data_IF_812191111399
#
_entry.id   IF_812191111399
#
_cell.length_a   1.000
_cell.length_b   1.000
_cell.length_c   1.000
_cell.angle_alpha   90.00
_cell.angle_beta   90.00
_cell.angle_gamma   90.00
#
_symmetry.space_group_name_H-M   'P 1'
#
loop_
_entity.id
_entity.type
_entity.pdbx_description
1 polymer ?
#
# COMPACT_ATOMS: atom_id res chain seq x y z
N UNK A 1 -21.64 -10.25 -20.91
CA UNK A 1 -20.93 -11.88 -21.31
C UNK A 1 -21.59 -12.45 -19.85
N UNK A 2 -22.16 -13.93 -20.04
CA UNK A 2 -22.97 -14.75 -18.87
C UNK A 2 -21.12 -15.31 -18.29
N UNK A 3 -21.07 -14.90 -17.40
CA UNK A 3 -20.23 -16.02 -16.72
C UNK A 3 -20.94 -17.16 -16.62
N UNK A 4 -20.59 -18.32 -17.01
CA UNK A 4 -20.90 -19.65 -16.41
C UNK A 4 -20.49 -20.05 -14.96
N UNK A 5 -21.00 -20.92 -14.06
CA UNK A 5 -20.74 -21.17 -12.98
C UNK A 5 -19.14 -21.80 -12.64
N UNK A 6 -18.59 -22.21 -13.73
CA UNK A 6 -17.27 -22.85 -13.89
C UNK A 6 -16.09 -21.99 -13.57
N UNK A 7 -16.48 -21.20 -14.21
CA UNK A 7 -15.14 -19.48 -14.66
C UNK A 7 -14.99 -18.73 -13.23
N UNK A 8 -15.71 -18.53 -12.56
CA UNK A 8 -15.66 -17.59 -11.78
C UNK A 8 -14.89 -18.21 -9.98
N UNK A 9 -13.82 -17.30 -10.80
CA UNK A 9 -12.72 -17.47 -9.89
C UNK A 9 -13.44 -16.41 -8.48
N UNK A 10 -13.81 -17.41 -7.02
CA UNK A 10 -14.32 -16.30 -5.80
C UNK A 10 -13.59 -15.62 -5.80
N UNK A 11 -14.28 -14.36 -5.35
CA UNK A 11 -13.08 -12.84 -4.87
C UNK A 11 -12.21 -13.53 -4.12
N UNK A 12 -10.80 -12.13 -3.78
CA UNK A 12 -9.78 -13.04 -3.28
C UNK A 12 -10.04 -11.20 -2.13
N UNK A 13 -11.04 -11.83 -1.00
CA UNK A 13 -10.87 -10.93 -0.30
C UNK A 13 -9.93 -10.26 0.89
N UNK A 14 -9.64 -8.85 1.30
CA UNK A 14 -8.58 -8.70 1.96
C UNK A 14 -9.23 -7.34 2.49
N UNK A 15 -8.69 -7.33 3.79
CA UNK A 15 -8.77 -6.22 4.99
C UNK A 15 -7.39 -5.72 5.37
N UNK A 16 -7.65 -4.50 5.27
CA UNK A 16 -6.55 -3.25 6.09
C UNK A 16 -7.18 -3.13 7.20
N UNK A 17 -6.32 -3.38 8.85
CA UNK A 17 -6.92 -2.77 9.94
C UNK A 17 -5.55 -2.43 10.71
N UNK A 18 -6.02 -1.37 11.58
CA UNK A 18 -4.83 -1.18 12.63
C UNK A 18 -4.30 -2.20 13.68
N UNK A 19 -5.31 -2.84 13.58
CA UNK A 19 -4.63 -4.44 14.95
C UNK A 19 -5.60 -4.66 15.83
N UNK A 20 -6.14 -3.49 16.47
CA UNK A 20 -6.46 -3.02 17.78
C UNK A 20 -7.81 -3.72 18.00
N UNK A 21 -8.84 -4.43 17.02
CA UNK A 21 -9.48 -5.48 17.49
C UNK A 21 -9.62 -6.82 16.79
N UNK A 22 -8.66 -7.01 16.46
CA UNK A 22 -7.96 -8.18 15.97
C UNK A 22 -7.80 -9.89 17.29
N UNK A 23 -8.20 -10.49 16.80
CA UNK A 23 -8.16 -11.55 18.15
C UNK A 23 -8.26 -12.97 17.15
N UNK A 24 -8.40 -13.78 17.90
CA UNK A 24 -8.18 -15.32 17.28
C UNK A 24 -9.51 -16.07 16.86
N UNK A 25 -10.65 -15.61 17.12
CA UNK A 25 -12.05 -15.56 16.96
C UNK A 25 -12.36 -15.38 15.78
N UNK A 26 -11.72 -13.57 15.22
CA UNK A 26 -11.85 -13.11 13.82
C UNK A 26 -11.16 -13.70 12.70
N UNK A 27 -9.45 -14.18 13.73
CA UNK A 27 -8.55 -14.30 12.50
C UNK A 27 -9.66 -16.14 11.65
N UNK A 28 -9.58 -16.66 12.87
CA UNK A 28 -10.02 -18.43 12.37
C UNK A 28 -11.26 -17.95 11.35
N UNK A 29 -12.07 -16.92 11.51
CA UNK A 29 -12.85 -16.62 10.43
C UNK A 29 -12.25 -15.95 9.39
N UNK A 30 -11.99 -15.22 9.25
CA UNK A 30 -10.96 -14.87 7.81
C UNK A 30 -10.59 -15.94 7.32
N UNK A 31 -9.66 -16.77 8.01
CA UNK A 31 -9.08 -17.89 7.46
C UNK A 31 -9.99 -18.54 6.88
N UNK A 32 -11.09 -19.04 7.44
CA UNK A 32 -12.03 -20.23 7.05
C UNK A 32 -12.61 -19.39 5.49
N UNK A 33 -12.61 -17.81 5.52
CA UNK A 33 -13.28 -17.58 4.04
C UNK A 33 -12.30 -16.79 3.00
N UNK A 34 -10.83 -17.45 3.59
CA UNK A 34 -9.41 -16.84 2.50
C UNK A 34 -9.57 -15.43 2.47
N UNK A 35 -9.74 -14.40 3.41
CA UNK A 35 -9.61 -13.79 4.11
C UNK A 35 -8.23 -12.88 4.09
N UNK A 36 -7.26 -12.50 3.22
CA UNK A 36 -6.45 -11.84 3.88
C UNK A 36 -5.91 -10.94 4.91
N UNK A 37 -5.32 -10.62 5.57
CA UNK A 37 -5.29 -9.95 7.06
C UNK A 37 -3.91 -9.18 7.04
N UNK A 38 -3.98 -7.66 6.33
CA UNK A 38 -3.25 -6.90 6.36
C UNK A 38 -3.27 -5.86 7.45
N UNK A 39 -2.29 -5.64 8.64
CA UNK A 39 -2.20 -4.61 9.92
C UNK A 39 -1.44 -3.82 9.04
N UNK A 40 -2.02 -2.27 9.40
CA UNK A 40 -0.87 -0.97 9.79
C UNK A 40 0.27 -0.84 10.64
N UNK A 41 0.85 -1.23 10.48
CA UNK A 41 2.01 -0.90 11.69
C UNK A 41 3.32 -0.30 10.82
N UNK A 42 3.74 0.42 11.45
CA UNK A 42 4.96 1.44 10.97
C UNK A 42 6.56 1.59 11.31
N UNK A 43 7.02 0.00 11.17
CA UNK A 43 7.96 -0.11 11.95
C UNK A 43 8.57 -0.35 13.40
N UNK A 44 8.73 0.43 13.83
CA UNK A 44 8.97 0.30 15.66
C UNK A 44 8.22 0.88 16.00
N UNK A 45 8.64 1.13 17.71
CA UNK A 45 7.49 2.10 18.16
C UNK A 45 7.50 3.36 17.89
N UNK A 46 8.84 4.05 18.10
CA UNK A 46 8.83 5.54 17.91
C UNK A 46 7.95 6.13 17.10
N UNK A 47 8.21 5.35 15.94
CA UNK A 47 7.54 5.60 14.38
C UNK A 47 6.19 5.39 14.60
N UNK A 48 5.35 4.31 15.26
CA UNK A 48 4.47 4.03 14.69
C UNK A 48 3.58 4.98 15.68
N UNK A 49 3.98 4.99 17.25
CA UNK A 49 3.12 5.82 18.16
C UNK A 49 3.18 7.15 17.99
N UNK A 50 4.16 7.70 16.79
CA UNK A 50 4.02 9.19 16.53
C UNK A 50 2.82 9.45 15.85
N UNK A 51 2.42 8.66 15.39
CA UNK A 51 1.22 8.93 14.12
C UNK A 51 0.50 8.26 14.26
N UNK A 52 0.23 6.73 14.94
CA UNK A 52 -0.81 5.82 14.92
C UNK A 52 -1.38 5.92 16.02
N UNK A 53 -2.01 6.68 16.92
CA UNK A 53 -2.42 7.12 18.22
C UNK A 53 -3.61 6.46 17.95
N UNK A 54 -4.30 5.80 19.12
CA UNK A 54 -5.77 5.52 19.85
C UNK A 54 -6.55 6.59 19.99
N UNK A 55 -7.98 6.54 20.47
CA UNK A 55 -8.44 7.82 21.08
C UNK A 55 -7.86 7.76 22.94
N UNK A 56 -7.67 9.63 22.36
CA UNK A 56 -7.27 9.74 23.55
C UNK A 56 -6.02 9.85 23.58
N UNK A 57 -5.06 9.89 22.54
CA UNK A 57 -3.72 9.62 21.98
C UNK A 57 -2.87 8.30 23.21
N UNK A 58 -3.32 7.74 22.93
CA UNK A 58 -2.79 7.05 23.26
C UNK A 58 -1.48 5.46 22.87
N UNK A 59 -0.44 5.70 23.07
CA UNK A 59 -0.06 4.61 22.29
C UNK A 59 -0.54 3.06 22.28
N UNK A 60 -0.06 2.96 20.68
CA UNK A 60 -1.12 1.35 20.60
C UNK A 60 -0.14 0.34 19.85
N UNK A 61 1.37 0.43 19.62
CA UNK A 61 2.67 -0.19 19.22
C UNK A 61 2.42 -1.70 19.97
N UNK A 62 2.27 -1.11 21.14
CA UNK A 62 2.73 -2.59 21.91
C UNK A 62 1.31 -3.65 22.51
N UNK A 63 0.42 -2.84 22.42
CA UNK A 63 -0.92 -3.88 22.49
C UNK A 63 -0.96 -4.70 20.92
N UNK A 64 -0.93 -3.60 19.89
CA UNK A 64 -0.63 -4.28 18.51
C UNK A 64 0.46 -5.39 18.60
N UNK A 65 1.74 -4.94 18.70
CA UNK A 65 2.20 -5.84 18.65
C UNK A 65 2.19 -7.31 19.89
N UNK A 66 2.19 -7.30 20.72
CA UNK A 66 1.74 -8.31 21.75
C UNK A 66 0.72 -9.65 20.74
N UNK A 67 -0.17 -8.34 20.22
CA UNK A 67 -1.72 -9.12 19.29
C UNK A 67 -1.33 -10.17 18.35
N UNK A 68 -0.45 -9.18 17.43
CA UNK A 68 0.34 -9.85 16.03
C UNK A 68 1.27 -10.90 16.41
N UNK A 69 2.43 -11.09 17.42
CA UNK A 69 3.04 -11.92 17.68
C UNK A 69 2.55 -13.65 18.75
N UNK A 70 0.92 -13.10 18.84
CA UNK A 70 0.19 -14.39 19.36
C UNK A 70 -0.44 -14.82 18.00
N UNK A 71 -0.69 -14.08 17.05
CA UNK A 71 -1.69 -14.25 16.15
C UNK A 71 -0.97 -14.81 14.94
N UNK A 72 0.30 -14.27 14.44
CA UNK A 72 1.62 -15.06 13.66
C UNK A 72 2.09 -16.52 13.84
N UNK A 73 1.75 -16.95 15.35
CA UNK A 73 2.19 -18.51 15.40
C UNK A 73 1.32 -19.40 14.78
N UNK A 74 -0.24 -19.09 14.42
CA UNK A 74 -0.97 -19.56 13.92
C UNK A 74 -1.84 -19.46 12.31
N UNK A 75 -1.09 -17.78 12.20
CA UNK A 75 -2.08 -17.53 10.98
C UNK A 75 -1.11 -16.34 10.60
N UNK A 76 -1.32 -16.20 8.78
CA UNK A 76 -0.62 -15.50 7.94
C UNK A 76 -1.24 -14.36 8.25
N UNK A 77 -0.37 -12.97 9.24
CA UNK A 77 -0.62 -11.66 8.74
C UNK A 77 0.41 -11.31 7.77
N UNK A 78 -0.14 -10.17 7.14
CA UNK A 78 0.69 -9.07 6.17
C UNK A 78 1.10 -7.83 7.03
N UNK A 79 2.15 -7.39 6.67
CA UNK A 79 2.22 -5.73 7.56
C UNK A 79 2.08 -4.63 6.01
N UNK A 80 1.46 -3.44 6.64
CA UNK A 80 1.56 -2.45 6.09
C UNK A 80 2.21 -1.62 6.59
N UNK A 81 3.03 -1.01 5.77
CA UNK A 81 4.00 0.44 6.92
C UNK A 81 3.99 1.33 5.93
N UNK A 82 3.62 2.75 6.23
CA UNK A 82 3.43 3.45 5.69
C UNK A 82 5.01 4.87 5.66
N UNK A 83 5.50 5.09 5.01
CA UNK A 83 6.69 5.91 4.57
C UNK A 83 6.25 7.14 5.14
N UNK A 84 6.39 7.95 5.85
CA UNK A 84 6.09 9.77 6.17
C UNK A 84 7.46 10.48 6.89
N UNK A 85 7.12 11.25 6.60
CA UNK A 85 8.36 12.22 6.87
C UNK A 85 8.88 11.69 8.60
N UNK A 86 8.40 11.08 9.62
CA UNK A 86 8.61 10.72 10.61
C UNK A 86 10.00 9.83 10.62
N UNK A 87 9.83 9.10 9.49
CA UNK A 87 10.87 8.03 8.95
C UNK A 87 11.81 9.01 8.81
N UNK A 88 12.07 9.87 7.77
CA UNK A 88 12.97 10.85 7.38
C UNK A 88 13.62 11.55 8.53
N UNK A 89 13.07 12.27 9.27
CA UNK A 89 13.15 12.61 10.50
C UNK A 89 14.52 11.85 11.55
N UNK A 90 13.85 10.65 11.44
CA UNK A 90 14.47 10.00 12.50
C UNK A 90 15.31 8.73 11.63
N UNK A 91 15.93 9.07 10.50
CA UNK A 91 16.65 8.21 9.40
C UNK A 91 18.31 8.49 9.90
N UNK A 92 18.60 6.99 10.16
CA UNK A 92 20.45 6.72 10.12
C UNK A 92 20.47 5.96 9.79
N UNK A 93 21.91 5.27 9.19
CA UNK A 93 22.41 3.92 8.43
C UNK A 93 21.79 2.88 9.31
N UNK A 94 21.53 2.79 10.08
CA UNK A 94 20.56 1.56 11.18
C UNK A 94 19.25 1.09 11.02
N UNK A 95 18.74 2.45 10.88
CA UNK A 95 16.97 2.83 10.96
C UNK A 95 16.43 1.89 10.50
N UNK A 96 16.49 1.73 8.76
CA UNK A 96 15.54 0.85 7.91
C UNK A 96 15.73 -0.84 8.29
N UNK A 97 16.75 -0.89 8.85
CA UNK A 97 17.18 -2.22 9.55
C UNK A 97 16.42 -2.63 10.87
N UNK A 98 16.42 -1.77 11.46
CA UNK A 98 15.70 -1.75 12.65
C UNK A 98 13.98 -1.64 12.57
N UNK A 99 13.60 -1.22 11.71
CA UNK A 99 12.20 -1.00 11.49
C UNK A 99 11.81 -2.49 10.83
N UNK A 100 12.22 -3.12 9.76
CA UNK A 100 11.74 -4.09 9.52
C UNK A 100 13.05 -5.54 10.36
N UNK A 101 13.41 -5.97 11.40
CA UNK A 101 13.48 -6.38 12.32
C UNK A 101 12.67 -6.65 13.26
N UNK A 102 12.22 -5.18 13.72
CA UNK A 102 10.85 -5.01 14.55
C UNK A 102 9.68 -5.74 14.02
N UNK A 103 9.01 -5.69 13.35
CA UNK A 103 8.68 -5.99 12.39
C UNK A 103 8.23 -7.88 11.80
N UNK A 104 9.50 -8.20 11.79
CA UNK A 104 9.88 -9.54 11.71
C UNK A 104 9.96 -10.31 13.22
N UNK A 105 10.41 -9.46 13.99
CA UNK A 105 10.07 -10.12 15.27
C UNK A 105 9.06 -10.42 15.78
N UNK A 106 7.82 -9.73 14.88
CA UNK A 106 6.23 -9.99 15.70
C UNK A 106 5.78 -11.36 14.89
N UNK A 107 6.96 -11.69 13.94
CA UNK A 107 6.24 -12.93 13.33
C UNK A 107 5.91 -12.83 11.71
N UNK A 108 5.80 -11.28 10.85
CA UNK A 108 5.47 -10.74 9.59
C UNK A 108 6.66 -12.08 9.34
N UNK A 109 6.09 -11.88 7.96
CA UNK A 109 6.99 -12.64 6.63
C UNK A 109 6.85 -11.81 5.04
N UNK A 110 5.52 -11.13 5.44
CA UNK A 110 5.20 -10.46 3.96
C UNK A 110 4.58 -9.40 4.50
N UNK A 111 4.53 -8.26 3.24
CA UNK A 111 4.08 -7.04 3.92
C UNK A 111 4.34 -6.18 2.63
N UNK A 112 3.71 -4.91 3.11
CA UNK A 112 3.87 -3.94 1.76
C UNK A 112 4.61 -2.19 2.56
N UNK A 113 5.24 -1.65 1.60
CA UNK A 113 6.11 -0.46 2.07
C UNK A 113 5.15 0.46 1.27
N UNK A 114 4.07 1.27 2.02
CA UNK A 114 3.91 2.58 1.01
C UNK A 114 4.36 3.83 1.42
N UNK A 115 4.25 4.70 0.37
CA UNK A 115 4.39 6.23 0.85
C UNK A 115 3.56 6.96 1.13
N UNK A 116 3.54 7.64 2.18
CA UNK A 116 2.48 8.75 2.38
C UNK A 116 2.12 9.97 1.03
N UNK A 117 0.96 9.98 1.14
CA UNK A 117 0.44 10.65 -0.54
C UNK A 117 -0.66 11.65 0.01
N UNK A 118 -0.91 12.52 0.60
CA UNK A 118 -1.87 13.42 0.44
C UNK A 118 -2.47 13.32 1.70
N UNK A 119 -1.93 13.47 3.14
CA UNK A 119 -2.46 13.40 4.03
C UNK A 119 -2.93 14.42 4.52
N UNK A 120 -4.22 14.13 5.50
CA UNK A 120 -4.73 14.58 5.66
C UNK A 120 -3.96 15.74 6.96
N UNK A 121 -3.05 15.25 7.59
CA UNK A 121 -2.08 16.19 8.50
C UNK A 121 -0.67 16.08 7.51
N UNK A 122 -1.12 17.60 6.94
CA UNK A 122 0.36 17.45 5.61
C UNK A 122 1.62 17.70 6.48
N UNK A 123 1.61 17.99 7.73
CA UNK A 123 3.22 17.87 8.22
C UNK A 123 3.66 16.02 8.38
N UNK A 124 2.93 15.70 7.90
CA UNK A 124 3.58 13.86 8.09
C UNK A 124 3.66 13.59 6.80
N UNK A 125 3.47 14.42 5.20
CA UNK A 125 3.70 14.47 3.60
C UNK A 125 5.11 14.65 3.51
N UNK A 126 6.16 14.35 2.76
CA UNK A 126 7.08 14.18 2.59
C UNK A 126 7.30 15.75 1.42
N UNK A 127 8.29 16.55 2.00
CA UNK A 127 8.40 17.49 1.36
C UNK A 127 9.95 17.42 0.25
N UNK A 128 10.14 18.08 -0.72
CA UNK A 128 11.28 18.22 -1.38
C UNK A 128 12.80 18.52 -0.98
N UNK A 129 13.16 19.14 0.19
CA UNK A 129 14.12 18.70 1.34
C UNK A 129 14.65 17.61 1.92
N UNK A 130 13.50 16.71 1.49
CA UNK A 130 13.07 15.09 1.95
C UNK A 130 13.78 14.42 0.97
N UNK A 131 13.99 14.29 -0.25
CA UNK A 131 14.02 13.58 -1.13
C UNK A 131 15.61 12.57 -1.24
N UNK A 132 16.51 13.67 -0.63
CA UNK A 132 17.93 12.77 -0.44
C UNK A 132 18.33 11.56 0.93
N UNK A 133 16.72 11.97 1.64
CA UNK A 133 17.09 10.63 2.40
C UNK A 133 16.10 9.62 2.20
N UNK A 134 15.09 10.63 1.47
CA UNK A 134 14.64 9.12 0.63
C UNK A 134 14.69 8.32 0.11
N UNK A 135 15.60 8.52 -0.89
CA UNK A 135 16.49 7.79 -1.75
C UNK A 135 17.56 6.95 -0.95
N UNK A 136 18.04 7.23 -0.19
CA UNK A 136 18.57 6.42 0.82
C UNK A 136 17.57 5.34 1.69
N UNK A 137 16.95 5.61 2.29
CA UNK A 137 15.88 4.89 2.87
C UNK A 137 15.17 3.79 1.76
N UNK A 138 15.06 4.24 0.41
CA UNK A 138 14.51 3.26 -0.52
C UNK A 138 16.10 1.72 -0.84
N UNK A 139 17.26 2.72 -0.89
CA UNK A 139 18.31 1.91 -1.11
C UNK A 139 18.73 0.76 -0.42
N UNK A 140 18.71 1.32 1.35
CA UNK A 140 18.66 0.88 2.29
C UNK A 140 17.43 -0.51 2.02
N UNK A 141 16.55 -0.28 2.34
CA UNK A 141 15.39 -0.74 2.46
C UNK A 141 15.36 -2.11 1.04
N UNK A 142 16.06 -1.76 -0.40
CA UNK A 142 16.26 -3.13 -1.23
C UNK A 142 17.76 -3.92 -0.69
N UNK A 143 18.44 -3.26 -0.37
CA UNK A 143 19.59 -3.59 0.26
C UNK A 143 18.94 -4.92 1.53
N UNK A 144 18.37 -4.30 2.18
CA UNK A 144 17.91 -5.10 3.34
C UNK A 144 17.15 -6.58 2.76
N UNK A 145 15.96 -5.80 1.78
CA UNK A 145 15.16 -6.88 1.55
C UNK A 145 15.56 -8.23 0.33
N UNK A 146 16.85 -7.80 -0.43
CA UNK A 146 17.81 -8.69 -1.03
C UNK A 146 18.27 -9.78 -0.02
N UNK A 147 18.81 -9.48 0.80
CA UNK A 147 19.40 -10.33 1.87
C UNK A 147 18.60 -10.71 2.86
N UNK A 148 17.63 -10.72 2.85
CA UNK A 148 16.84 -11.40 3.59
C UNK A 148 16.18 -12.57 3.03
N UNK A 149 16.13 -12.42 1.39
CA UNK A 149 16.12 -13.86 0.64
C UNK A 149 16.93 -14.48 0.81
N UNK A 150 18.02 -14.10 1.44
CA UNK A 150 19.38 -15.73 1.42
C UNK A 150 19.33 -15.89 2.75
N UNK A 151 17.93 -15.63 3.73
CA UNK A 151 18.14 -16.08 5.10
C UNK A 151 16.94 -17.52 5.29
N UNK A 152 16.69 -18.59 6.21
CA UNK A 152 15.78 -19.30 6.01
C UNK A 152 14.53 -18.72 6.52
N UNK A 153 14.16 -17.74 6.79
CA UNK A 153 12.92 -17.28 7.22
C UNK A 153 12.96 -15.61 6.90
N UNK A 154 12.80 -15.89 5.45
CA UNK A 154 12.93 -14.17 5.11
C UNK A 154 11.84 -13.32 5.69
N UNK A 155 11.92 -11.82 5.30
CA UNK A 155 10.72 -10.88 5.17
C UNK A 155 10.63 -10.48 3.94
N UNK A 156 9.53 -10.59 3.07
CA UNK A 156 9.48 -9.98 2.03
C UNK A 156 8.23 -8.62 1.68
N UNK A 157 9.29 -7.69 0.73
CA UNK A 157 8.30 -7.27 0.61
C UNK A 157 7.43 -7.10 -1.03
N UNK A 158 5.96 -7.04 -0.63
CA UNK A 158 4.97 -7.40 -2.11
C UNK A 158 5.52 -6.41 -3.37
N UNK A 159 6.06 -5.10 -3.39
CA UNK A 159 6.20 -5.05 -4.46
C UNK A 159 7.60 -4.83 -4.97
N UNK A 160 8.89 -4.77 -4.43
CA UNK A 160 10.05 -5.29 -4.65
C UNK A 160 9.74 -7.00 -5.49
N UNK A 161 8.85 -8.14 -4.87
CA UNK A 161 8.65 -8.93 -5.32
C UNK A 161 8.45 -9.31 -6.69
N UNK A 162 7.06 -8.24 -6.84
CA UNK A 162 6.42 -8.40 -7.76
C UNK A 162 7.05 -7.56 -9.20
N UNK A 163 8.06 -6.59 -8.76
CA UNK A 163 8.92 -5.97 -9.90
C UNK A 163 9.65 -6.90 -10.13
N UNK A 164 10.56 -7.95 -9.38
CA UNK A 164 11.29 -9.16 -9.80
C UNK A 164 10.86 -10.22 -10.73
N UNK A 165 9.38 -10.58 -10.17
CA UNK A 165 8.50 -11.19 -10.69
C UNK A 165 8.22 -10.70 -12.27
N UNK A 166 8.21 -9.75 -12.65
CA UNK A 166 7.88 -9.65 -14.08
C UNK A 166 9.22 -9.24 -14.75
N UNK A 167 10.28 -9.00 -14.18
CA UNK A 167 11.53 -9.08 -14.74
C UNK A 167 11.66 -10.41 -15.49
N UNK A 168 11.83 -11.35 -14.13
CA UNK A 168 11.75 -13.08 -14.71
C UNK A 168 10.75 -13.06 -15.35
N UNK A 169 9.81 -12.91 -15.54
CA UNK A 169 8.31 -13.22 -16.59
C UNK A 169 8.38 -12.83 -18.06
N UNK A 170 8.88 -11.21 -17.68
CA UNK A 170 8.96 -10.46 -19.02
C UNK A 170 7.39 -10.21 -19.49
N UNK A 171 6.70 -10.20 -18.12
CA UNK A 171 5.30 -9.67 -18.40
C UNK A 171 5.83 -8.00 -18.62
N UNK A 172 4.84 -7.42 -19.33
CA UNK A 172 4.64 -6.13 -19.89
C UNK A 172 3.14 -5.82 -19.54
N UNK A 173 2.94 -4.47 -19.19
CA UNK A 173 1.97 -3.82 -18.26
C UNK A 173 1.06 -2.42 -19.49
N UNK A 174 -0.12 -3.05 -19.54
CA UNK A 174 -0.55 -1.71 -20.46
C UNK A 174 -0.85 -0.51 -19.64
N UNK A 175 -1.12 -0.49 -18.10
CA UNK A 175 -1.23 0.40 -17.58
C UNK A 175 -0.46 0.43 -16.13
N UNK A 176 -0.19 1.81 -15.39
CA UNK A 176 0.72 1.69 -14.32
C UNK A 176 -0.25 1.25 -13.13
N UNK A 177 -1.24 1.55 -12.94
CA UNK A 177 -2.47 1.86 -12.07
C UNK A 177 -3.72 0.72 -11.95
N UNK A 178 -4.22 -0.16 -11.21
CA UNK A 178 -5.34 -0.57 -11.53
C UNK A 178 -6.17 0.45 -10.92
N UNK A 179 -6.78 1.50 -10.77
CA UNK A 179 -7.42 2.72 -10.58
C UNK A 179 -8.13 2.24 -11.36
N UNK A 180 -9.43 2.39 -11.62
CA UNK A 180 -10.54 2.70 -12.52
C UNK A 180 -10.57 1.71 -13.60
N UNK A 181 -9.55 0.30 -13.90
CA UNK A 181 -9.71 -0.61 -14.41
C UNK A 181 -9.50 -1.83 -14.25
N UNK A 182 -8.91 -2.77 -13.11
CA UNK A 182 -8.53 -3.71 -12.48
C UNK A 182 -8.94 -3.36 -11.21
N UNK A 183 -9.37 -2.52 -10.27
CA UNK A 183 -9.72 -1.72 -8.91
C UNK A 183 -10.50 -0.66 -8.96
N UNK A 184 -12.15 -0.79 -8.17
CA UNK A 184 -12.90 0.52 -7.39
C UNK A 184 -13.06 0.15 -6.58
N UNK A 185 -13.49 1.49 -6.03
CA UNK A 185 -13.78 1.36 -4.33
C UNK A 185 -15.46 2.26 -4.34
N UNK A 186 -16.03 1.22 -3.47
CA UNK A 186 -17.55 1.55 -3.30
C UNK A 186 -17.33 2.39 -1.76
N UNK A 187 -17.71 4.22 -1.86
CA UNK A 187 -18.22 4.20 -0.38
C UNK A 187 -18.90 3.51 0.33
N UNK A 188 -19.51 3.84 1.41
CA UNK A 188 -20.40 3.66 2.49
C UNK A 188 -21.57 4.36 2.43
N UNK A 189 -21.57 5.12 1.53
CA UNK A 189 -22.89 6.23 0.36
C UNK A 189 -23.30 4.94 -0.66
N UNK A 190 -22.43 4.12 -0.83
CA UNK A 190 -23.11 3.45 -2.20
C UNK A 190 -22.01 4.28 -3.53
N UNK A 191 -20.92 5.20 -3.66
CA UNK A 191 -20.66 5.73 -4.49
C UNK A 191 -19.21 4.90 -5.06
N UNK A 192 -19.11 5.06 -6.49
CA UNK A 192 -17.96 4.43 -6.67
C UNK A 192 -17.13 4.59 -7.71
N UNK A 193 -16.06 4.68 -6.91
CA UNK A 193 -14.58 5.66 -7.44
C UNK A 193 -13.43 4.58 -7.85
N UNK A 194 -12.79 5.16 -8.68
CA UNK A 194 -11.34 4.46 -9.22
C UNK A 194 -10.63 3.72 -8.48
N UNK A 195 -10.28 4.09 -7.22
CA UNK A 195 -9.65 4.11 -5.80
C UNK A 195 -9.78 4.73 -4.52
N UNK A 196 -9.61 4.20 -3.50
CA UNK A 196 -9.87 4.70 -1.89
C UNK A 196 -8.95 6.12 -2.09
N UNK A 197 -8.23 6.10 -2.52
CA UNK A 197 -7.76 7.89 -2.54
C UNK A 197 -8.53 9.00 -3.13
N UNK A 198 -9.53 8.50 -3.95
CA UNK A 198 -10.49 9.33 -4.74
C UNK A 198 -11.34 9.85 -3.71
N UNK A 199 -11.65 8.54 -2.52
CA UNK A 199 -13.08 8.98 -1.65
C UNK A 199 -12.11 9.75 -0.62
N UNK A 200 -10.85 9.82 -0.23
CA UNK A 200 -10.69 10.64 0.82
C UNK A 200 -10.45 11.97 0.26
N UNK A 201 -10.47 12.78 -0.93
CA UNK A 201 -10.76 13.93 -1.11
C UNK A 201 -11.26 14.86 -1.55
N UNK A 202 -13.01 13.92 -1.58
CA UNK A 202 -14.40 14.74 -2.18
C UNK A 202 -13.96 15.09 -3.71
N UNK A 203 -13.70 14.13 -4.68
CA UNK A 203 -12.98 14.33 -5.82
C UNK A 203 -14.96 14.10 -6.54
N UNK A 204 -15.07 14.75 -7.30
CA UNK A 204 -16.90 14.27 -8.07
C UNK A 204 -16.55 13.37 -9.11
N UNK A 205 -15.53 12.43 -9.31
CA UNK A 205 -15.05 11.59 -10.13
C UNK A 205 -16.28 10.10 -9.57
N UNK A 206 -17.61 10.31 -9.61
CA UNK A 206 -18.29 9.34 -9.48
C UNK A 206 -18.14 8.38 -10.78
N UNK A 207 -18.55 7.21 -10.67
CA UNK A 207 -18.39 6.23 -11.42
C UNK A 207 -19.98 5.83 -11.14
N UNK A 208 -20.71 6.49 -12.06
CA UNK A 208 -22.33 5.42 -12.70
C UNK A 208 -22.26 4.40 -12.16
N UNK A 209 -22.87 3.53 -11.48
CA UNK A 209 -23.45 2.17 -11.70
C UNK A 209 -23.83 1.50 -12.77
N UNK A 210 -24.03 2.58 -13.92
CA UNK A 210 -24.60 1.87 -14.92
C UNK A 210 -23.39 1.68 -15.99
N UNK A 211 -22.19 2.33 -16.14
CA UNK A 211 -21.15 2.65 -17.19
C UNK A 211 -19.70 2.03 -16.44
N UNK A 212 -19.24 1.33 -16.26
CA UNK A 212 -17.40 0.54 -16.09
C UNK A 212 -17.08 1.04 -16.94
N UNK A 213 -17.59 1.73 -18.13
CA UNK A 213 -16.93 2.22 -19.47
C UNK A 213 -17.29 3.55 -19.39
N UNK A 214 -16.66 4.68 -18.30
CA UNK A 214 -16.66 5.86 -17.95
C UNK A 214 -15.31 6.44 -18.80
N UNK A 215 -16.01 6.49 -20.12
CA UNK A 215 -15.00 7.67 -21.23
C UNK A 215 -13.89 8.27 -20.32
N UNK A 216 -14.41 9.07 -19.44
CA UNK A 216 -14.01 10.38 -19.00
C UNK A 216 -12.37 9.71 -17.98
N UNK A 217 -13.11 8.64 -17.41
CA UNK A 217 -11.84 7.91 -16.77
C UNK A 217 -10.70 7.43 -17.59
N UNK A 218 -11.40 6.75 -18.45
CA UNK A 218 -10.62 5.96 -18.98
C UNK A 218 -9.65 6.84 -19.78
N UNK A 219 -10.06 7.96 -20.45
CA UNK A 219 -9.41 9.23 -21.36
C UNK A 219 -8.27 9.93 -20.10
N UNK A 220 -8.72 10.13 -19.07
CA UNK A 220 -7.90 10.80 -17.72
C UNK A 220 -6.49 10.29 -17.71
N UNK A 221 -7.26 8.58 -17.37
CA UNK A 221 -6.55 7.67 -16.72
C UNK A 221 -5.06 7.04 -18.20
N UNK A 222 -5.91 7.04 -19.14
CA UNK A 222 -5.32 6.09 -19.95
C UNK A 222 -4.65 7.43 -21.39
N UNK A 223 -4.69 8.57 -21.55
CA UNK A 223 -4.41 9.42 -22.45
C UNK A 223 -3.31 10.33 -22.57
N UNK A 224 -3.71 10.89 -21.00
CA UNK A 224 -2.49 12.20 -20.33
C UNK A 224 -1.56 11.61 -20.07
N UNK A 225 -0.61 9.90 -19.50
CA UNK A 225 0.21 9.33 -18.95
C UNK A 225 1.00 9.06 -20.41
N UNK A 226 0.84 9.00 -21.61
CA UNK A 226 1.29 8.41 -22.74
C UNK A 226 2.20 9.01 -23.07
N UNK A 227 2.46 10.32 -22.85
CA UNK A 227 3.49 10.92 -24.01
C UNK A 227 4.73 11.11 -22.98
N UNK A 228 4.59 11.15 -21.43
CA UNK A 228 5.87 11.34 -20.86
C UNK A 228 6.87 10.34 -20.75
N UNK A 229 5.90 8.62 -21.12
CA UNK A 229 6.66 7.69 -20.42
C UNK A 229 6.67 6.74 -21.68
N UNK A 230 6.57 7.16 -22.81
CA UNK A 230 6.66 6.32 -24.12
C UNK A 230 7.91 6.51 -24.52
N UNK A 231 8.96 7.13 -24.16
CA UNK A 231 10.29 6.78 -24.55
C UNK A 231 11.20 6.36 -23.08
N UNK A 232 10.60 6.20 -21.97
CA UNK A 232 11.26 5.90 -20.74
C UNK A 232 11.59 4.23 -20.56
N UNK A 233 12.41 4.01 -20.69
CA UNK A 233 13.31 2.90 -19.95
C UNK A 233 12.55 2.24 -19.03
N UNK A 234 11.88 2.89 -17.85
CA UNK A 234 11.45 2.14 -16.90
C UNK A 234 9.94 2.04 -17.09
N UNK A 235 9.53 2.02 -18.48
CA UNK A 235 8.01 2.54 -18.42
C UNK A 235 7.11 1.15 -17.70
N UNK A 236 7.91 -0.08 -18.51
CA UNK A 236 7.18 -1.61 -18.32
C UNK A 236 7.47 -2.17 -16.77
N UNK A 237 8.71 -1.68 -15.87
CA UNK A 237 8.45 -1.66 -14.95
C UNK A 237 8.06 -0.86 -13.69
N UNK A 238 7.56 0.65 -13.72
CA UNK A 238 7.08 1.96 -13.45
C UNK A 238 5.87 1.50 -12.79
N UNK A 239 5.18 1.81 -11.55
CA UNK A 239 3.91 1.47 -11.39
C UNK A 239 3.54 3.21 -11.70
N UNK A 240 4.12 4.14 -12.03
CA UNK A 240 3.65 5.48 -12.28
C UNK A 240 3.42 6.39 -11.35
N UNK A 241 3.02 7.53 -11.99
CA UNK A 241 2.65 8.49 -11.24
C UNK A 241 1.22 8.03 -10.37
N UNK A 242 0.96 9.15 -8.83
CA UNK A 242 -0.60 8.56 -8.26
C UNK A 242 -1.85 8.95 -9.51
N UNK A 243 -2.59 8.74 -10.00
CA UNK A 243 -3.45 9.29 -10.44
C UNK A 243 -4.63 10.23 -9.89
N UNK A 244 -4.94 9.53 -8.36
CA UNK A 244 -5.81 10.95 -7.19
C UNK A 244 -4.32 11.59 -7.51
N UNK A 245 -3.44 11.67 -7.02
CA UNK A 245 -2.50 12.96 -6.82
C UNK A 245 -2.67 14.18 -8.13
N UNK A 246 -2.03 13.38 -9.36
CA UNK A 246 -2.28 14.51 -10.33
C UNK A 246 -3.91 14.82 -11.05
N UNK A 247 -4.94 14.26 -10.68
CA UNK A 247 -6.34 15.02 -10.29
C UNK A 247 -5.81 16.35 -9.45
N UNK A 248 -5.80 15.80 -8.57
CA UNK A 248 -5.44 17.43 -7.53
C UNK A 248 -4.75 18.06 -7.68
N UNK A 249 -3.65 17.80 -8.45
CA UNK A 249 -2.76 18.89 -8.35
C UNK A 249 -3.31 19.64 -10.43
N UNK A 250 -4.10 19.19 -10.40
CA UNK A 250 -4.91 19.54 -12.10
C UNK A 250 -5.57 20.58 -11.59
N UNK A 251 -6.49 20.04 -10.45
CA UNK A 251 -7.76 20.71 -9.90
C UNK A 251 -7.35 22.08 -9.24
N UNK A 252 -6.16 22.11 -8.85
CA UNK A 252 -5.61 22.72 -7.79
C UNK A 252 -4.47 24.07 -8.65
N UNK A 253 -4.67 23.79 -9.70
CA UNK A 253 -3.55 24.84 -10.77
C UNK A 253 -2.02 24.89 -9.83
N UNK A 254 -1.40 23.83 -9.52
CA UNK A 254 0.02 23.73 -8.52
C UNK A 254 0.73 22.91 -9.32
N UNK A 255 1.18 23.62 -10.29
CA UNK A 255 2.88 22.83 -10.95
C UNK A 255 3.72 23.92 -10.44
#
# INVERSE_FOLDING_TARGET
>A
MKCTETDCELPKYGIVTNGMLLDKEKMEYFSQNRVQVMVSIDGNRALHDAVRLGINKIATFDKISEKVKELTKSYNLFFELTLNREHILAYSEESVREWFESLKSMGFRVGNVGIIEMSKDVSLDLCPEDYEIFQKIERDMIDYFFKEMETEKPLYNIDIFRVLMRLLRKDTKSYSCGAGVSQITMTTEGVILPCPKFAEHGFDLEIGTDKWQNEKIQNVIMNEFKKDCDNCWARQLCIGYCYALKYRDEEKNVY
#
